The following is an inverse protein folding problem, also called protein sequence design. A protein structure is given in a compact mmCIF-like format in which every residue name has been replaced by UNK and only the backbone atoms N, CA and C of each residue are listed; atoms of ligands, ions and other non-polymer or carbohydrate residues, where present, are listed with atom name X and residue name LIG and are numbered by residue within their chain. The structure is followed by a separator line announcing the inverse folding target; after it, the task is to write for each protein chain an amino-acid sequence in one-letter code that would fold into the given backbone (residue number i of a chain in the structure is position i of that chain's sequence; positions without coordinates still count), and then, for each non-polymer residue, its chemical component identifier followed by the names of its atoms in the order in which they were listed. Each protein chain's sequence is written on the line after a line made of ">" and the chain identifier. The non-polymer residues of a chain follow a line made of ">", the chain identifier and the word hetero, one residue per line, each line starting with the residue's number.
data_IF_853822236804
#
_entry.id   IF_853822236804
#
_cell.length_a   1.000
_cell.length_b   1.000
_cell.length_c   1.000
_cell.angle_alpha   90.00
_cell.angle_beta   90.00
_cell.angle_gamma   90.00
#
_symmetry.space_group_name_H-M   'P 1'
#
loop_
_entity.id
_entity.type
_entity.pdbx_description
1 polymer ?
#
# COMPACT_ATOMS: atom_id res chain seq x y z
N UNK A 1 18.28 -0.72 12.85
CA UNK A 1 17.23 -1.72 12.00
C UNK A 1 15.83 -1.72 12.53
N UNK A 2 15.17 -2.23 12.05
CA UNK A 2 13.61 -2.55 11.85
C UNK A 2 13.03 -3.59 11.00
N UNK A 3 12.05 -3.99 11.74
CA UNK A 3 11.47 -5.19 10.90
C UNK A 3 9.81 -4.97 11.18
N UNK A 4 9.15 -5.32 10.66
CA UNK A 4 7.45 -5.24 10.78
C UNK A 4 6.75 -6.45 9.90
N UNK A 5 5.95 -6.71 10.76
CA UNK A 5 5.01 -8.56 10.25
C UNK A 5 3.59 -7.58 10.35
N UNK A 6 2.79 -8.13 10.00
CA UNK A 6 1.08 -7.42 10.67
C UNK A 6 0.47 -8.12 9.14
N UNK A 7 -0.87 -8.17 10.03
CA UNK A 7 -1.98 -8.20 9.28
C UNK A 7 -3.10 -7.43 8.91
N UNK A 8 -3.73 -7.19 7.67
CA UNK A 8 -4.82 -5.70 7.53
C UNK A 8 -5.68 -6.65 6.91
N UNK A 9 -6.88 -6.10 7.19
CA UNK A 9 -8.51 -6.69 6.96
C UNK A 9 -9.75 -5.37 6.58
N UNK A 10 -9.94 -5.44 5.20
CA UNK A 10 -11.26 -4.79 5.20
C UNK A 10 -12.63 -5.25 5.40
N UNK A 11 -12.97 -4.64 5.90
CA UNK A 11 -14.56 -4.77 6.64
C UNK A 11 -15.76 -3.93 5.54
N UNK A 12 -16.92 -4.92 6.16
CA UNK A 12 -18.09 -4.44 5.01
C UNK A 12 -17.76 -4.86 3.80
N UNK A 13 -18.90 -3.98 2.26
CA UNK A 13 -18.75 -4.57 1.46
C UNK A 13 -17.02 -3.85 0.56
N UNK A 14 -16.62 -4.86 -0.17
CA UNK A 14 -15.05 -4.49 -0.41
C UNK A 14 -15.31 -4.20 -1.98
N UNK A 15 -16.50 -4.64 -2.42
CA UNK A 15 -16.80 -4.37 -3.99
C UNK A 15 -17.11 -3.51 -4.38
N UNK A 16 -16.94 -2.79 -4.92
CA UNK A 16 -16.63 -0.63 -5.37
C UNK A 16 -18.17 -1.24 -6.22
N UNK A 17 -19.59 -0.38 -5.83
CA UNK A 17 -20.18 -0.45 -6.75
C UNK A 17 -20.64 0.67 -7.04
N UNK A 18 -20.84 1.39 -8.49
CA UNK A 18 -21.32 2.76 -8.97
C UNK A 18 -22.24 2.81 -10.11
N UNK A 19 -23.16 4.03 -10.04
CA UNK A 19 -24.19 4.20 -11.41
C UNK A 19 -23.47 5.02 -11.35
N UNK A 20 -23.68 4.96 -13.19
CA UNK A 20 -23.96 5.53 -14.05
C UNK A 20 -24.64 5.47 -15.04
N UNK A 21 -24.95 7.11 -16.00
CA UNK A 21 -25.79 6.73 -16.87
C UNK A 21 -25.54 7.60 -18.21
N UNK A 22 -26.08 7.93 -19.19
CA UNK A 22 -25.83 8.46 -20.54
C UNK A 22 -27.25 9.83 -20.39
N UNK A 23 -26.58 10.88 -20.78
CA UNK A 23 -27.91 12.05 -20.81
C UNK A 23 -28.80 11.59 -21.44
N UNK A 24 -30.22 11.27 -21.39
CA UNK A 24 -31.16 11.40 -21.17
C UNK A 24 -31.14 9.50 -21.33
N UNK A 25 -30.50 8.71 -20.54
CA UNK A 25 -30.41 7.28 -21.14
C UNK A 25 -30.97 6.56 -19.66
N UNK A 26 -31.19 5.33 -19.28
CA UNK A 26 -31.32 4.68 -18.06
C UNK A 26 -30.04 4.59 -17.15
N UNK A 27 -30.18 4.75 -15.80
CA UNK A 27 -29.34 4.56 -14.71
C UNK A 27 -29.00 2.59 -15.24
N UNK A 28 -27.58 2.37 -14.91
CA UNK A 28 -26.43 1.24 -15.18
C UNK A 28 -25.60 1.11 -13.60
N UNK A 29 -25.88 -0.01 -13.27
CA UNK A 29 -24.96 -0.44 -12.51
C UNK A 29 -23.38 -0.68 -12.91
N UNK A 30 -22.10 -0.45 -12.46
CA UNK A 30 -21.03 -0.78 -12.07
C UNK A 30 -20.13 -1.65 -10.79
N UNK A 31 -19.72 -2.72 -11.59
CA UNK A 31 -19.26 -3.37 -10.33
C UNK A 31 -17.52 -3.49 -10.37
N UNK A 32 -17.24 -2.55 -9.51
CA UNK A 32 -15.62 -2.70 -9.81
C UNK A 32 -14.80 -4.30 -9.40
N UNK A 33 -13.29 -3.76 -9.49
CA UNK A 33 -12.54 -4.96 -8.93
C UNK A 33 -12.76 -4.73 -7.01
N UNK A 34 -13.02 -6.05 -6.97
CA UNK A 34 -12.98 -5.76 -5.26
C UNK A 34 -11.99 -5.69 -4.63
N UNK A 35 -12.00 -4.75 -3.53
CA UNK A 35 -10.64 -4.71 -2.79
C UNK A 35 -10.38 -6.17 -2.39
N UNK A 36 -8.76 -6.64 -2.11
CA UNK A 36 -8.70 -8.03 -0.90
C UNK A 36 -9.04 -7.81 0.44
N UNK A 37 -9.55 -8.50 0.77
CA UNK A 37 -10.40 -8.59 1.59
C UNK A 37 -9.50 -8.79 2.98
N UNK A 38 -8.23 -9.51 2.73
CA UNK A 38 -7.13 -9.67 4.12
C UNK A 38 -5.51 -9.90 3.33
N UNK A 39 -4.76 -9.21 3.68
CA UNK A 39 -3.56 -8.84 3.47
C UNK A 39 -2.44 -9.12 4.65
N UNK A 40 -1.81 -9.95 4.35
CA UNK A 40 -0.30 -10.30 5.17
C UNK A 40 0.75 -8.83 4.68
N UNK A 41 1.55 -7.83 5.73
CA UNK A 41 2.13 -6.64 5.23
C UNK A 41 3.28 -7.13 6.24
N UNK A 42 4.48 -6.93 5.81
CA UNK A 42 6.01 -7.32 6.24
C UNK A 42 6.50 -6.38 5.55
N UNK A 43 7.64 -6.23 6.28
CA UNK A 43 8.49 -5.13 6.00
C UNK A 43 9.94 -4.93 6.92
N UNK A 44 11.26 -4.16 6.33
CA UNK A 44 12.56 -4.58 6.89
C UNK A 44 12.86 -3.08 6.70
N UNK A 45 13.88 -2.32 7.41
CA UNK A 45 14.86 -0.95 6.99
C UNK A 45 16.12 -1.17 7.87
N UNK A 46 17.00 -0.18 7.63
CA UNK A 46 18.23 0.18 8.03
C UNK A 46 18.57 1.35 7.46
N UNK A 47 18.87 1.99 9.02
CA UNK A 47 19.75 3.16 8.44
C UNK A 47 20.73 3.31 8.90
N UNK A 48 21.73 4.04 8.54
CA UNK A 48 22.68 4.20 8.27
C UNK A 48 23.44 5.35 8.39
N UNK A 49 24.04 5.99 9.77
CA UNK A 49 24.56 7.39 10.27
C UNK A 49 25.98 7.89 9.13
N UNK A 50 26.30 8.26 8.42
CA UNK A 50 27.34 8.65 7.69
C UNK A 50 28.23 9.77 8.46
N UNK A 51 27.55 10.68 8.81
CA UNK A 51 28.28 12.11 9.91
C UNK A 51 26.92 12.35 10.30
N UNK A 52 27.56 13.29 11.53
CA UNK A 52 26.26 14.43 12.46
C UNK A 52 25.21 14.42 12.01
N UNK A 53 25.13 15.17 10.34
CA UNK A 53 24.30 15.37 9.57
C UNK A 53 23.47 14.50 8.31
N UNK A 54 24.45 13.92 7.79
CA UNK A 54 24.18 13.23 6.88
C UNK A 54 23.53 11.50 7.07
N UNK A 55 22.70 10.99 6.78
CA UNK A 55 22.30 9.44 6.77
C UNK A 55 21.75 9.59 5.84
N UNK A 56 21.92 7.69 5.23
CA UNK A 56 21.05 7.07 4.30
C UNK A 56 20.00 5.99 4.54
N UNK A 57 19.20 5.47 4.68
CA UNK A 57 18.48 4.77 4.81
C UNK A 57 17.83 3.74 3.70
N UNK A 58 17.71 2.53 3.56
CA UNK A 58 17.15 1.89 2.87
C UNK A 58 15.94 1.04 3.74
N UNK A 59 15.02 0.45 2.78
CA UNK A 59 13.76 -0.03 2.81
C UNK A 59 13.16 -1.00 2.36
N UNK A 60 12.57 -1.76 2.19
CA UNK A 60 11.97 -3.04 1.63
C UNK A 60 10.41 -3.34 2.28
N UNK A 61 9.45 -2.96 1.72
CA UNK A 61 7.68 -3.25 2.10
C UNK A 61 7.26 -4.30 1.19
N UNK A 62 6.55 -4.84 1.90
CA UNK A 62 5.63 -6.16 1.12
C UNK A 62 4.21 -6.21 1.27
N UNK A 63 3.25 -6.16 0.62
CA UNK A 63 2.13 -6.85 0.95
C UNK A 63 1.52 -7.32 -0.11
N UNK A 64 0.87 -8.74 0.20
CA UNK A 64 0.24 -10.05 -0.27
C UNK A 64 -0.87 -9.97 0.33
N UNK A 65 -1.89 -10.32 -0.44
CA UNK A 65 -3.32 -10.68 -0.27
C UNK A 65 -3.84 -11.81 -1.67
N UNK A 66 -5.24 -12.26 -1.25
CA UNK A 66 -5.16 -13.10 -2.19
C UNK A 66 -5.72 -12.91 -3.82
N UNK A 67 -5.45 -11.33 -4.12
CA UNK A 67 -6.06 -10.53 -5.81
C UNK A 67 -4.88 -9.82 -6.12
N UNK A 68 -4.29 -9.41 -5.08
CA UNK A 68 -2.94 -8.07 -5.11
C UNK A 68 -1.70 -8.41 -4.32
N UNK A 69 -0.58 -8.64 -5.07
CA UNK A 69 0.58 -8.51 -3.94
C UNK A 69 1.10 -6.63 -4.73
N UNK A 70 1.54 -6.27 -3.81
CA UNK A 70 2.48 -5.24 -3.87
C UNK A 70 3.96 -5.05 -3.29
N UNK A 71 5.07 -4.70 -4.02
CA UNK A 71 6.24 -4.58 -3.27
C UNK A 71 7.14 -3.41 -3.48
N UNK A 72 7.84 -2.66 -2.59
CA UNK A 72 7.94 -1.53 -2.66
C UNK A 72 9.44 -1.35 -2.07
N UNK A 73 10.59 -0.99 -2.34
CA UNK A 73 11.82 0.05 -2.66
C UNK A 73 12.01 1.07 -2.27
N UNK A 74 12.46 1.30 -1.15
CA UNK A 74 12.57 3.05 -1.13
C UNK A 74 14.23 3.22 -0.33
N UNK A 75 14.83 3.93 -0.87
CA UNK A 75 15.81 4.41 -0.39
C UNK A 75 16.14 5.88 -0.12
N UNK A 76 16.61 6.04 1.00
CA UNK A 76 16.16 7.82 1.57
C UNK A 76 17.46 8.01 1.82
N UNK A 77 17.89 9.63 1.84
CA UNK A 77 19.04 10.16 2.28
C UNK A 77 18.75 11.27 2.74
N UNK A 78 19.20 11.77 4.20
CA UNK A 78 18.37 13.05 4.97
C UNK A 78 19.79 13.80 5.52
N UNK A 79 19.52 15.21 4.89
CA UNK A 79 20.48 15.72 5.38
C UNK A 79 20.08 17.01 6.66
N UNK A 80 20.82 17.11 7.89
CA UNK A 80 20.23 18.06 8.72
C UNK A 80 20.96 19.33 8.52
N UNK A 81 20.95 20.45 8.71
CA UNK A 81 20.95 21.93 8.91
C UNK A 81 21.48 22.44 10.29
#
# INVERSE_FOLDING_TARGET
>A
PNATLGWRRAYGDVTPESRAAFSGGSTFELSGAPIARSAAVLGAGVDLGLSDTLSVGLSYNGQVSSDASDQTLNARVTLAF
#
